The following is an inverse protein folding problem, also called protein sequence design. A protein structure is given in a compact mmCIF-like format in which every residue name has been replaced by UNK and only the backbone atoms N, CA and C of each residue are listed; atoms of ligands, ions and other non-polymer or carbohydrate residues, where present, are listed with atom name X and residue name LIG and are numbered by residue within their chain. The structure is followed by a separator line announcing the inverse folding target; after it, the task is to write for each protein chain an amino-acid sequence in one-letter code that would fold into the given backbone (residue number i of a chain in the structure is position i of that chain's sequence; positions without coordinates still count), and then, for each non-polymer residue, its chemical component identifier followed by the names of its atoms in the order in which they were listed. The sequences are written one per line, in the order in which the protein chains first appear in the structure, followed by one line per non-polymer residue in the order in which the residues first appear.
data_IF_941589263568
#
_entry.id   IF_941589263568
#
_cell.length_a   1.000
_cell.length_b   1.000
_cell.length_c   1.000
_cell.angle_alpha   90.00
_cell.angle_beta   90.00
_cell.angle_gamma   90.00
#
_symmetry.space_group_name_H-M   'P 1'
#
loop_
_entity.id
_entity.type
_entity.pdbx_description
1 polymer ?
#
# COMPACT_ATOMS: atom_id res chain seq x y z
N UNK A 1 -31.53 -0.23 82.26
CA UNK A 1 -31.95 -0.21 80.93
C UNK A 1 -33.35 -0.13 80.55
N UNK A 2 -34.33 0.37 80.15
CA UNK A 2 -35.48 0.54 80.05
C UNK A 2 -36.13 -0.43 78.92
N UNK A 3 -36.84 -1.49 79.35
CA UNK A 3 -36.76 -2.99 78.34
C UNK A 3 -38.11 -2.09 77.42
N UNK A 4 -38.29 -0.82 77.53
CA UNK A 4 -38.84 0.08 75.88
C UNK A 4 -37.92 0.14 75.13
N UNK A 5 -36.25 0.70 75.25
CA UNK A 5 -35.41 0.99 74.32
C UNK A 5 -34.96 -1.01 73.20
N UNK A 6 -35.23 -2.04 74.12
CA UNK A 6 -34.48 -2.92 73.78
C UNK A 6 -35.72 -3.67 72.64
N UNK A 7 -36.77 -3.18 72.95
CA UNK A 7 -38.26 -3.80 72.30
C UNK A 7 -38.02 -2.52 70.91
N UNK A 8 -37.96 -1.52 70.97
CA UNK A 8 -37.54 -0.84 69.40
C UNK A 8 -36.42 -0.91 68.82
N UNK A 9 -35.10 -1.61 69.59
CA UNK A 9 -34.30 -2.33 69.09
C UNK A 9 -34.18 -3.53 67.80
N UNK A 10 -35.05 -4.28 68.57
CA UNK A 10 -35.49 -5.57 67.64
C UNK A 10 -36.87 -5.80 66.44
N UNK A 11 -37.47 -4.40 67.09
CA UNK A 11 -38.34 -4.23 66.18
C UNK A 11 -37.39 -3.47 64.54
N UNK A 12 -36.50 -2.50 64.98
CA UNK A 12 -35.61 -1.87 63.68
C UNK A 12 -34.85 -3.08 63.28
N UNK A 13 -34.24 -4.11 64.07
CA UNK A 13 -33.19 -4.96 63.23
C UNK A 13 -34.15 -6.03 62.26
N UNK A 14 -35.76 -6.37 62.93
CA UNK A 14 -36.61 -6.96 61.65
C UNK A 14 -36.72 -6.33 60.61
N UNK A 15 -37.13 -4.46 60.69
CA UNK A 15 -37.44 -3.81 59.81
C UNK A 15 -36.20 -4.19 58.93
N UNK A 16 -35.07 -3.34 59.42
CA UNK A 16 -33.62 -3.80 58.30
C UNK A 16 -33.54 -5.60 57.94
N UNK A 17 -33.28 -6.32 58.13
CA UNK A 17 -33.37 -7.49 57.80
C UNK A 17 -34.44 -7.62 56.62
N UNK A 18 -35.69 -7.35 56.95
CA UNK A 18 -37.00 -7.72 55.83
C UNK A 18 -36.41 -6.66 54.52
N UNK A 19 -35.78 -5.58 55.08
CA UNK A 19 -35.43 -4.61 53.30
C UNK A 19 -33.89 -5.09 52.73
N UNK A 20 -32.96 -5.77 53.93
CA UNK A 20 -31.61 -6.33 52.99
C UNK A 20 -32.51 -7.18 52.63
N UNK A 21 -33.30 -8.24 53.08
CA UNK A 21 -33.41 -9.65 52.12
C UNK A 21 -34.48 -9.08 50.81
N UNK A 22 -34.96 -7.97 50.59
CA UNK A 22 -35.81 -7.50 49.53
C UNK A 22 -34.82 -7.05 48.74
N UNK A 23 -34.01 -6.28 49.19
CA UNK A 23 -33.15 -5.53 48.41
C UNK A 23 -32.20 -6.76 47.52
N UNK A 24 -31.49 -7.80 48.46
CA UNK A 24 -30.59 -9.26 48.10
C UNK A 24 -31.45 -9.73 46.83
N UNK A 25 -32.72 -10.33 47.11
CA UNK A 25 -33.82 -10.65 45.86
C UNK A 25 -33.78 -10.16 44.86
N UNK A 26 -33.70 -8.39 44.96
CA UNK A 26 -33.83 -7.53 43.92
C UNK A 26 -32.16 -7.69 42.80
N UNK A 27 -31.46 -7.64 43.63
CA UNK A 27 -30.21 -7.93 43.02
C UNK A 27 -29.93 -8.95 42.67
N UNK A 28 -30.23 -9.86 42.91
CA UNK A 28 -30.20 -11.36 42.28
C UNK A 28 -30.63 -11.96 40.94
N UNK A 29 -31.97 -11.27 41.05
CA UNK A 29 -33.13 -11.05 39.45
C UNK A 29 -32.41 -10.22 38.52
N UNK A 30 -32.04 -9.39 39.18
CA UNK A 30 -30.82 -8.42 38.00
C UNK A 30 -29.92 -9.18 37.55
N UNK A 31 -29.70 -10.02 38.46
CA UNK A 31 -27.95 -10.80 37.68
C UNK A 31 -28.08 -11.82 36.93
N UNK A 32 -29.68 -12.89 36.39
CA UNK A 32 -29.58 -13.40 35.77
C UNK A 32 -30.33 -13.31 34.20
N UNK A 33 -30.30 -12.11 33.68
CA UNK A 33 -30.82 -11.59 32.51
C UNK A 33 -29.08 -11.42 32.03
N UNK A 34 -27.84 -11.46 31.83
CA UNK A 34 -26.98 -11.96 31.23
C UNK A 34 -26.46 -12.82 30.79
N UNK A 35 -27.47 -13.26 30.27
CA UNK A 35 -27.59 -14.58 29.64
C UNK A 35 -26.45 -14.16 28.10
N UNK A 36 -24.85 -14.49 28.11
CA UNK A 36 -24.19 -14.31 27.32
C UNK A 36 -24.39 -15.46 25.71
N UNK A 37 -25.26 -14.34 25.57
CA UNK A 37 -25.31 -15.48 24.17
C UNK A 37 -24.30 -15.54 23.48
N UNK A 38 -23.74 -16.81 23.45
CA UNK A 38 -22.81 -17.53 22.86
C UNK A 38 -23.26 -16.86 20.77
N UNK A 39 -22.82 -17.42 20.25
CA UNK A 39 -22.83 -16.67 18.75
C UNK A 39 -22.85 -18.78 18.13
N UNK A 40 -23.80 -19.00 17.70
CA UNK A 40 -24.60 -19.87 16.99
C UNK A 40 -23.61 -20.49 15.87
N UNK A 41 -23.11 -21.45 15.71
CA UNK A 41 -22.33 -22.04 14.54
C UNK A 41 -22.75 -21.60 13.09
N UNK A 42 -24.22 -21.51 12.87
CA UNK A 42 -25.24 -21.47 11.80
C UNK A 42 -24.97 -19.48 11.96
N UNK A 43 -25.05 -18.30 13.04
CA UNK A 43 -24.64 -17.04 12.15
C UNK A 43 -23.13 -17.00 12.22
N UNK A 44 -22.60 -17.11 12.85
CA UNK A 44 -20.66 -17.35 11.78
C UNK A 44 -20.77 -18.08 10.34
N UNK A 45 -21.13 -19.36 10.55
CA UNK A 45 -21.55 -19.88 9.06
C UNK A 45 -21.93 -18.69 8.11
N UNK A 46 -23.19 -18.44 8.39
CA UNK A 46 -23.47 -16.89 7.36
C UNK A 46 -22.87 -15.99 7.38
N UNK A 47 -22.26 -15.40 8.30
CA UNK A 47 -21.35 -14.22 8.18
C UNK A 47 -20.21 -14.40 7.64
N UNK A 48 -19.34 -15.39 7.69
CA UNK A 48 -18.24 -15.72 6.65
C UNK A 48 -18.76 -15.97 5.16
N UNK A 49 -20.07 -16.71 4.91
CA UNK A 49 -20.58 -16.86 3.47
C UNK A 49 -20.96 -15.44 3.00
N UNK A 50 -21.33 -14.62 3.29
CA UNK A 50 -21.14 -13.25 3.65
C UNK A 50 -20.11 -12.35 2.81
N UNK A 51 -19.13 -12.69 3.92
CA UNK A 51 -18.03 -12.30 3.54
C UNK A 51 -17.06 -12.53 2.37
N UNK A 52 -17.46 -13.96 1.94
CA UNK A 52 -16.81 -14.74 1.30
C UNK A 52 -17.41 -13.99 0.06
N UNK A 53 -18.55 -13.55 -0.46
CA UNK A 53 -19.35 -13.01 -1.63
C UNK A 53 -18.90 -11.91 -1.69
N UNK A 54 -18.87 -10.85 -0.34
CA UNK A 54 -18.35 -9.37 -0.45
C UNK A 54 -16.60 -9.08 -1.20
N UNK A 55 -15.61 -10.40 -0.94
CA UNK A 55 -14.66 -10.18 -0.64
C UNK A 55 -14.40 -10.70 -2.20
N UNK A 56 -15.07 -11.81 -2.88
CA UNK A 56 -15.06 -11.99 -4.21
C UNK A 56 -15.28 -11.08 -5.58
N UNK A 57 -16.35 -9.96 -5.12
CA UNK A 57 -16.56 -8.35 -5.86
C UNK A 57 -15.53 -7.67 -5.82
N UNK A 58 -14.77 -7.67 -4.39
CA UNK A 58 -13.28 -6.59 -4.51
C UNK A 58 -12.44 -6.68 -4.78
N UNK A 59 -12.02 -8.00 -4.52
CA UNK A 59 -10.91 -8.37 -5.31
C UNK A 59 -10.46 -8.32 -6.43
N UNK A 60 -10.68 -8.62 -7.52
CA UNK A 60 -10.74 -7.99 -8.54
C UNK A 60 -10.25 -6.37 -8.93
N UNK A 61 -11.21 -5.79 -8.70
CA UNK A 61 -11.30 -4.53 -9.04
C UNK A 61 -9.78 -3.54 -8.26
N UNK A 62 -8.97 -4.66 -6.69
CA UNK A 62 -8.19 -3.57 -6.17
C UNK A 62 -6.57 -4.28 -7.06
N UNK A 63 -6.77 -5.43 -7.60
CA UNK A 63 -5.47 -6.08 -8.17
C UNK A 63 -5.30 -4.82 -9.30
N UNK A 64 -6.54 -4.90 -10.00
CA UNK A 64 -6.44 -4.15 -11.58
C UNK A 64 -5.65 -2.12 -11.65
N UNK A 65 -6.13 -1.95 -10.23
CA UNK A 65 -5.41 -0.49 -9.87
C UNK A 65 -4.09 -0.24 -9.52
N UNK A 66 -4.07 -1.94 -8.85
CA UNK A 66 -2.09 -1.76 -8.00
C UNK A 66 -1.51 -1.91 -9.59
N UNK A 67 -1.67 -2.49 -10.49
CA UNK A 67 -1.10 -2.51 -11.76
C UNK A 67 -0.98 -1.54 -12.80
N UNK A 68 -2.12 -0.56 -12.57
CA UNK A 68 -1.92 0.36 -13.05
C UNK A 68 -1.44 1.86 -12.54
N UNK A 69 -1.07 1.55 -11.21
CA UNK A 69 -0.24 2.79 -10.48
C UNK A 69 0.64 2.40 -10.59
N UNK A 70 0.91 1.29 -10.82
CA UNK A 70 2.39 0.40 -11.16
C UNK A 70 3.21 1.50 -12.98
N UNK A 71 2.53 1.10 -13.43
CA UNK A 71 2.51 1.54 -15.25
C UNK A 71 2.58 3.02 -15.05
N UNK A 72 1.98 3.82 -14.04
CA UNK A 72 1.62 5.22 -14.00
C UNK A 72 3.49 5.71 -13.23
N UNK A 73 3.88 4.85 -12.45
CA UNK A 73 5.08 4.87 -11.46
C UNK A 73 6.14 4.80 -12.69
N UNK A 74 6.47 3.61 -13.48
CA UNK A 74 7.07 3.73 -14.87
C UNK A 74 7.49 4.79 -15.27
N UNK A 75 5.86 5.61 -15.79
CA UNK A 75 5.71 6.78 -16.47
C UNK A 75 6.61 7.64 -15.71
N UNK A 76 6.62 7.82 -14.63
CA UNK A 76 7.18 8.58 -13.79
C UNK A 76 8.98 8.47 -13.85
N UNK A 77 9.13 6.96 -13.88
CA UNK A 77 10.46 6.91 -13.47
C UNK A 77 11.40 7.42 -14.38
N UNK A 78 10.62 7.11 -15.66
CA UNK A 78 10.88 7.29 -17.57
C UNK A 78 11.53 8.85 -17.53
N UNK A 79 10.37 9.44 -16.83
CA UNK A 79 10.76 10.85 -16.55
C UNK A 79 11.77 11.36 -15.97
N UNK A 80 11.77 10.78 -14.88
CA UNK A 80 13.19 11.32 -14.25
C UNK A 80 14.50 11.09 -15.00
N UNK A 81 14.66 9.86 -15.76
CA UNK A 81 15.75 9.33 -16.30
C UNK A 81 16.27 9.96 -17.99
N UNK A 82 14.39 10.47 -18.33
CA UNK A 82 14.84 11.10 -19.67
C UNK A 82 15.26 12.74 -19.17
N UNK A 83 14.89 13.19 -18.04
CA UNK A 83 15.96 14.68 -17.76
C UNK A 83 17.13 14.68 -17.69
N UNK A 84 17.56 13.61 -17.02
CA UNK A 84 19.28 13.60 -16.89
C UNK A 84 20.03 13.00 -18.03
N UNK A 85 18.92 12.43 -19.68
CA UNK A 85 19.40 12.32 -20.43
C UNK A 85 19.46 13.70 -21.66
N UNK A 86 18.67 14.02 -20.74
CA UNK A 86 18.39 15.91 -21.41
C UNK A 86 19.77 16.84 -20.94
N UNK A 87 19.87 16.67 -19.93
CA UNK A 87 21.17 17.31 -19.08
C UNK A 87 22.49 17.14 -19.33
N UNK A 88 22.88 15.47 -20.01
CA UNK A 88 23.76 15.28 -20.26
C UNK A 88 24.05 15.31 -21.55
N UNK A 89 22.78 15.57 -22.40
CA UNK A 89 22.80 16.23 -23.76
C UNK A 89 23.05 18.04 -24.26
N UNK A 90 22.25 18.53 -22.74
CA UNK A 90 22.71 19.68 -23.20
C UNK A 90 24.14 20.29 -22.63
N UNK A 91 25.05 19.67 -21.82
CA UNK A 91 26.51 19.54 -21.42
C UNK A 91 27.40 19.28 -22.55
N UNK A 92 27.23 18.13 -23.11
CA UNK A 92 27.54 17.08 -24.39
C UNK A 92 27.59 17.47 -25.48
N UNK A 93 26.41 17.98 -26.22
CA UNK A 93 25.98 18.59 -27.56
C UNK A 93 25.30 17.40 -27.99
N UNK A 94 25.59 16.29 -27.64
CA UNK A 94 24.78 14.78 -28.16
C UNK A 94 23.93 13.61 -27.20
N UNK A 95 23.25 12.73 -27.16
CA UNK A 95 22.54 11.92 -26.30
C UNK A 95 24.09 10.65 -26.41
N UNK A 96 24.25 9.70 -25.36
CA UNK A 96 25.18 8.88 -25.54
C UNK A 96 24.80 8.13 -26.22
N UNK A 97 25.66 6.94 -26.90
CA UNK A 97 24.97 5.97 -27.75
C UNK A 97 23.95 4.80 -27.24
N UNK A 98 23.92 4.13 -27.99
CA UNK A 98 22.75 3.04 -27.38
C UNK A 98 23.64 2.00 -26.12
N UNK A 99 24.95 1.92 -26.61
CA UNK A 99 25.43 0.97 -25.97
C UNK A 99 26.29 1.70 -24.68
N UNK A 100 26.72 2.73 -24.91
CA UNK A 100 26.54 3.63 -23.31
C UNK A 100 25.82 3.31 -22.79
N UNK A 101 24.72 3.37 -23.31
CA UNK A 101 23.40 3.37 -21.94
C UNK A 101 23.39 4.27 -21.07
N UNK A 102 22.73 4.04 -20.08
CA UNK A 102 21.94 4.81 -18.88
C UNK A 102 23.52 4.61 -17.76
N UNK A 103 24.68 3.89 -17.89
CA UNK A 103 25.81 3.72 -17.71
C UNK A 103 26.57 5.08 -17.73
N UNK A 104 26.68 5.63 -18.89
CA UNK A 104 27.03 7.07 -19.29
C UNK A 104 26.74 8.45 -18.29
N UNK A 105 25.63 7.72 -17.98
CA UNK A 105 25.28 9.25 -16.84
C UNK A 105 25.53 8.96 -15.23
N UNK A 106 25.96 7.60 -15.25
CA UNK A 106 26.72 7.47 -14.04
C UNK A 106 28.57 8.11 -13.99
N UNK A 107 28.67 7.65 -14.79
CA UNK A 107 30.26 8.06 -15.13
C UNK A 107 30.40 8.71 -16.06
N UNK A 108 31.85 9.36 -16.90
CA UNK A 108 31.80 9.67 -18.55
C UNK A 108 32.78 8.22 -18.65
N UNK A 109 31.96 7.60 -19.82
CA UNK A 109 32.61 6.83 -20.64
C UNK A 109 33.46 7.02 -21.45
N UNK A 110 33.90 8.35 -21.73
CA UNK A 110 34.76 8.54 -22.85
C UNK A 110 34.97 9.85 -22.68
N UNK A 111 36.15 10.27 -22.15
CA UNK A 111 36.50 11.71 -21.57
C UNK A 111 37.07 12.89 -22.86
N UNK A 112 37.56 12.18 -23.95
CA UNK A 112 37.88 13.17 -25.59
C UNK A 112 36.31 12.85 -25.96
N UNK A 113 35.91 12.37 -25.87
CA UNK A 113 34.24 12.41 -26.59
C UNK A 113 33.29 13.24 -26.07
N UNK A 114 33.39 13.07 -24.41
CA UNK A 114 32.69 14.05 -23.71
C UNK A 114 32.82 14.69 -22.63
N UNK A 115 34.00 15.79 -23.42
CA UNK A 115 35.22 16.84 -22.65
C UNK A 115 33.97 17.67 -21.54
N UNK A 116 32.72 17.96 -21.99
CA UNK A 116 32.15 18.81 -21.32
C UNK A 116 30.80 18.11 -20.30
N UNK A 117 31.55 17.17 -19.99
CA UNK A 117 30.77 15.81 -18.67
C UNK A 117 30.81 16.66 -17.47
N UNK A 118 29.61 16.63 -16.86
CA UNK A 118 29.74 17.34 -15.22
C UNK A 118 30.47 16.24 -14.50
N UNK A 119 30.87 17.53 -13.93
CA UNK A 119 32.06 17.16 -12.31
C UNK A 119 31.06 15.97 -11.18
N UNK A 120 29.81 16.08 -11.39
CA UNK A 120 28.66 15.12 -10.79
C UNK A 120 28.00 13.85 -11.49
N UNK A 121 27.77 12.69 -11.43
CA UNK A 121 26.94 12.17 -12.02
C UNK A 121 25.49 12.84 -12.19
N UNK A 122 24.89 12.48 -13.42
CA UNK A 122 23.63 13.03 -13.63
C UNK A 122 22.39 11.98 -13.31
N UNK A 123 23.15 10.48 -12.55
CA UNK A 123 21.99 9.78 -11.89
C UNK A 123 23.12 9.00 -11.10
N UNK A 124 22.70 9.14 -9.72
CA UNK A 124 23.32 8.40 -8.64
C UNK A 124 23.22 6.47 -8.82
N UNK A 125 22.10 6.62 -9.58
CA UNK A 125 21.51 5.17 -9.81
C UNK A 125 21.27 4.76 -11.12
N UNK A 126 21.52 3.77 -11.63
CA UNK A 126 20.69 3.14 -12.38
C UNK A 126 19.10 3.09 -12.73
N UNK A 127 18.39 3.77 -13.40
CA UNK A 127 16.55 3.64 -13.75
C UNK A 127 16.44 1.85 -13.86
N UNK A 128 15.47 2.24 -12.46
CA UNK A 128 14.40 0.48 -12.86
C UNK A 128 12.79 0.88 -12.96
N UNK A 129 12.50 0.18 -13.29
CA UNK A 129 11.00 -0.21 -12.97
C UNK A 129 10.18 -0.16 -11.97
N UNK A 130 8.75 -0.05 -12.05
CA UNK A 130 8.33 -0.17 -11.01
C UNK A 130 8.00 -1.89 -10.26
N UNK A 131 8.74 -2.85 -11.26
CA UNK A 131 8.59 -4.55 -11.05
C UNK A 131 10.26 -4.41 -10.53
N UNK A 132 10.88 -3.53 -10.02
CA UNK A 132 12.90 -4.01 -10.08
C UNK A 132 13.94 -3.99 -11.42
N UNK A 133 13.17 -4.13 -12.71
CA UNK A 133 13.51 -4.46 -13.75
C UNK A 133 14.80 -3.28 -14.20
N UNK A 134 15.81 -3.07 -14.89
CA UNK A 134 16.23 -2.61 -15.59
C UNK A 134 15.53 -1.58 -16.36
N UNK A 135 15.37 -0.62 -16.89
CA UNK A 135 14.94 0.18 -18.18
C UNK A 135 15.96 0.05 -19.25
N UNK A 136 15.45 -0.25 -20.21
CA UNK A 136 16.32 -0.12 -21.52
C UNK A 136 16.53 1.05 -21.91
N UNK A 137 17.43 1.95 -22.54
CA UNK A 137 17.82 2.80 -23.50
C UNK A 137 17.88 2.62 -24.74
N UNK A 138 16.96 3.18 -26.03
CA UNK A 138 17.74 3.38 -26.77
C UNK A 138 17.86 4.72 -28.08
N UNK A 139 18.99 5.01 -28.37
CA UNK A 139 19.04 6.57 -29.01
C UNK A 139 18.67 5.98 -30.52
N UNK A 140 18.04 7.18 -31.21
CA UNK A 140 17.79 7.37 -32.90
C UNK A 140 17.89 8.19 -33.24
N UNK A 141 19.07 8.07 -33.67
CA UNK A 141 19.60 9.65 -34.50
C UNK A 141 19.83 10.66 -33.30
N UNK A 142 19.19 12.06 -33.43
CA UNK A 142 18.86 12.73 -32.48
C UNK A 142 17.39 12.56 -31.45
N UNK A 143 17.19 11.46 -30.96
CA UNK A 143 15.96 11.41 -29.96
C UNK A 143 16.18 9.98 -29.53
N UNK A 144 15.59 9.65 -28.46
CA UNK A 144 16.24 8.84 -27.43
C UNK A 144 14.41 8.15 -27.26
N UNK A 145 14.73 6.54 -26.88
CA UNK A 145 13.43 6.20 -26.24
C UNK A 145 13.78 5.22 -25.06
N UNK A 146 13.21 5.27 -23.77
CA UNK A 146 13.25 4.25 -22.97
C UNK A 146 12.37 3.48 -22.73
N UNK A 147 12.40 2.04 -22.21
CA UNK A 147 11.82 1.06 -22.26
C UNK A 147 11.98 -0.02 -21.01
N UNK A 148 10.52 0.00 -20.47
CA UNK A 148 10.73 -0.93 -19.54
C UNK A 148 9.42 -2.47 -20.11
N UNK A 149 10.16 -3.82 -19.77
CA UNK A 149 9.29 -4.89 -20.18
C UNK A 149 7.90 -5.21 -19.10
N UNK A 150 8.01 -4.32 -18.92
CA UNK A 150 6.50 -4.93 -17.66
C UNK A 150 6.57 -5.64 -17.07
N UNK A 151 5.71 -5.93 -16.13
CA UNK A 151 5.77 -7.00 -14.81
C UNK A 151 6.00 -8.45 -15.56
N UNK A 152 6.22 -8.87 -16.92
CA UNK A 152 7.11 -9.83 -17.05
C UNK A 152 8.15 -10.01 -17.25
N UNK A 153 8.94 -8.74 -17.71
CA UNK A 153 10.32 -8.92 -17.78
C UNK A 153 10.63 -9.14 -19.64
N UNK A 154 9.63 -9.31 -19.92
CA UNK A 154 10.34 -9.75 -21.25
C UNK A 154 9.58 -9.21 -22.17
N UNK A 155 10.19 -8.76 -23.47
CA UNK A 155 10.00 -7.90 -25.00
C UNK A 155 8.72 -8.56 -25.43
N UNK A 156 7.83 -7.52 -25.66
CA UNK A 156 6.46 -8.02 -26.27
C UNK A 156 5.18 -7.96 -25.17
N UNK A 157 4.60 -8.47 -25.12
CA UNK A 157 3.26 -8.76 -24.25
C UNK A 157 2.52 -8.18 -24.35
N UNK A 158 1.06 -7.95 -23.67
CA UNK A 158 -0.15 -7.36 -23.89
C UNK A 158 -0.60 -7.21 -22.64
N UNK A 159 -2.06 -5.94 -22.80
CA UNK A 159 -2.19 -5.97 -21.70
C UNK A 159 -1.36 -5.04 -19.92
N UNK A 160 -1.62 -5.48 -19.15
CA UNK A 160 -0.78 -5.35 -18.26
C UNK A 160 0.42 -6.27 -18.49
N UNK A 161 0.77 -7.11 -19.12
CA UNK A 161 2.45 -7.47 -19.68
C UNK A 161 3.00 -6.56 -20.83
N UNK A 162 2.10 -5.41 -21.55
CA UNK A 162 2.88 -4.89 -22.30
C UNK A 162 4.09 -3.83 -22.12
N UNK A 163 4.92 -3.75 -23.33
CA UNK A 163 6.05 -2.84 -23.05
C UNK A 163 5.39 -1.75 -22.41
N UNK A 164 6.24 -0.82 -21.72
CA UNK A 164 6.37 0.47 -21.68
C UNK A 164 7.20 1.24 -21.92
N UNK A 165 6.53 2.30 -23.15
CA UNK A 165 7.64 3.07 -23.75
C UNK A 165 7.72 4.74 -23.72
N UNK A 166 8.48 5.21 -23.18
CA UNK A 166 8.09 6.61 -22.58
C UNK A 166 7.82 7.80 -23.72
N UNK A 167 8.12 7.19 -24.83
CA UNK A 167 7.23 8.05 -25.62
C UNK A 167 5.23 7.94 -25.63
N UNK A 168 5.18 7.15 -24.90
CA UNK A 168 3.90 6.82 -24.82
C UNK A 168 3.45 7.16 -23.61
N UNK A 169 3.79 7.74 -22.57
CA UNK A 169 3.97 8.09 -21.40
C UNK A 169 3.24 9.70 -20.97
N UNK A 170 2.89 9.93 -22.18
CA UNK A 170 2.34 10.93 -22.01
C UNK A 170 1.18 11.71 -23.25
N UNK A 171 0.63 10.00 -23.34
CA UNK A 171 -0.56 10.43 -24.35
C UNK A 171 -1.78 10.55 -23.64
#
# INVERSE_FOLDING_TARGET
MPEYIKLKEEENNKIINYEIKKLTSKINHSQEETSKKGFSLLELLVVILILGILAAAVVPKVVGAGDKAKVDLVCVNMKGAANALKMFKLDNGMYPETEEGFEALQSNPDSDKYSNYASSAYLEHYPKDSWGAKMVYIKTGNKFDILSYGADKREGGSDEYADIKYSECNK
#
